data_IF_143284565378
#
_entry.id   IF_143284565378
#
_cell.length_a   1.000
_cell.length_b   1.000
_cell.length_c   1.000
_cell.angle_alpha   90.00
_cell.angle_beta   90.00
_cell.angle_gamma   90.00
#
_symmetry.space_group_name_H-M   'P 1'
#
loop_
_entity.id
_entity.type
_entity.pdbx_description
1 polymer ?
#
# COMPACT_ATOMS: atom_id res chain seq x y z
N UNK A 1 30.35 7.55 9.18
CA UNK A 1 29.37 8.11 8.63
C UNK A 1 28.54 9.22 9.20
N UNK A 2 28.43 10.19 8.34
CA UNK A 2 27.81 11.46 8.68
C UNK A 2 26.46 10.95 8.60
N UNK A 3 25.52 11.47 9.74
CA UNK A 3 24.26 10.85 10.22
C UNK A 3 23.49 12.33 9.60
N UNK A 4 22.77 11.85 8.42
CA UNK A 4 21.96 13.41 7.83
C UNK A 4 20.76 13.33 8.92
N UNK A 5 20.31 14.49 9.44
CA UNK A 5 19.54 14.54 9.87
C UNK A 5 17.95 14.15 10.14
N UNK A 6 17.76 13.68 8.86
CA UNK A 6 16.85 12.68 8.56
C UNK A 6 16.58 11.68 8.44
N UNK A 7 17.71 10.53 9.15
CA UNK A 7 17.51 9.18 9.08
C UNK A 7 17.94 8.78 10.42
N UNK A 8 17.32 7.45 10.29
CA UNK A 8 16.69 6.82 11.92
C UNK A 8 17.57 5.92 11.46
N UNK A 9 18.65 6.07 12.34
CA UNK A 9 19.34 4.77 12.66
C UNK A 9 18.22 3.85 13.99
N UNK A 10 18.46 2.69 13.19
CA UNK A 10 17.21 1.06 13.01
C UNK A 10 18.00 0.10 14.00
N UNK A 11 19.40 0.39 13.59
CA UNK A 11 20.22 -0.51 14.40
C UNK A 11 20.77 -0.37 15.69
N UNK A 12 20.31 0.66 16.42
CA UNK A 12 21.43 0.82 17.84
C UNK A 12 19.92 2.08 18.66
N UNK A 13 19.77 1.89 19.78
CA UNK A 13 19.24 2.79 20.76
C UNK A 13 18.24 2.38 20.54
N UNK A 14 16.76 2.91 21.54
CA UNK A 14 15.43 2.66 21.67
C UNK A 14 15.03 2.25 20.48
N UNK A 15 13.88 1.49 20.75
CA UNK A 15 13.22 1.02 19.48
C UNK A 15 11.83 1.52 19.33
N UNK A 16 10.69 1.55 20.42
CA UNK A 16 9.65 2.46 20.03
C UNK A 16 9.63 3.73 19.96
N UNK A 17 10.08 4.53 19.96
CA UNK A 17 10.56 6.51 20.01
C UNK A 17 10.71 6.06 18.32
N UNK A 18 11.61 5.32 17.81
CA UNK A 18 12.23 5.57 16.56
C UNK A 18 11.37 4.45 15.79
N UNK A 19 10.43 3.86 15.97
CA UNK A 19 9.42 2.95 15.12
C UNK A 19 8.37 4.34 15.07
N UNK A 20 7.88 4.68 16.16
CA UNK A 20 6.93 5.87 16.40
C UNK A 20 7.42 7.18 15.26
N UNK A 21 8.52 7.51 15.15
CA UNK A 21 9.15 8.49 14.68
C UNK A 21 9.13 7.99 13.16
N UNK A 22 9.43 6.93 12.59
CA UNK A 22 9.48 6.03 11.62
C UNK A 22 7.97 6.13 10.78
N UNK A 23 6.95 5.64 11.94
CA UNK A 23 5.85 4.82 11.22
C UNK A 23 4.42 6.06 11.18
N UNK A 24 5.11 7.18 12.03
CA UNK A 24 3.68 8.42 12.06
C UNK A 24 3.98 9.44 10.31
N UNK A 25 5.16 9.57 9.78
CA UNK A 25 5.12 10.39 9.03
C UNK A 25 4.53 9.24 7.38
N UNK A 26 4.68 7.84 7.52
CA UNK A 26 4.03 6.86 6.59
C UNK A 26 2.93 7.06 6.63
N UNK A 27 2.33 6.62 7.65
CA UNK A 27 0.92 6.90 7.99
C UNK A 27 -0.28 8.02 7.84
N UNK A 28 1.15 9.44 8.24
CA UNK A 28 0.23 10.45 7.59
C UNK A 28 0.45 10.49 5.99
N UNK A 29 1.14 9.97 5.13
CA UNK A 29 1.64 10.07 3.82
C UNK A 29 0.41 9.37 2.93
N UNK A 30 0.09 8.14 3.99
CA UNK A 30 -0.89 7.31 3.30
C UNK A 30 -2.57 7.68 3.81
N UNK A 31 -2.71 8.58 4.71
CA UNK A 31 -3.92 9.58 4.94
C UNK A 31 -3.61 10.42 4.02
N UNK A 32 -2.89 11.67 3.53
CA UNK A 32 -2.92 12.27 2.72
C UNK A 32 -3.29 11.44 1.33
N UNK A 33 -2.77 10.76 0.60
CA UNK A 33 -2.81 9.99 -0.30
C UNK A 33 -4.71 9.31 -0.49
N UNK A 34 -5.21 9.36 0.44
CA UNK A 34 -6.96 8.79 0.38
C UNK A 34 -7.31 10.36 0.32
N UNK A 35 -6.89 11.49 0.98
CA UNK A 35 -7.49 13.18 0.66
C UNK A 35 -7.26 13.58 -0.78
N UNK A 36 -6.06 13.17 -1.12
CA UNK A 36 -6.03 13.78 -3.07
C UNK A 36 -6.96 13.32 -3.27
N UNK A 37 -7.31 11.78 -3.32
CA UNK A 37 -7.93 10.96 -4.36
C UNK A 37 -9.36 10.89 -3.64
N UNK A 38 -10.01 11.72 -2.59
CA UNK A 38 -11.18 11.98 -2.46
C UNK A 38 -11.38 13.37 -3.35
N UNK A 39 -9.98 14.24 -2.90
CA UNK A 39 -10.29 15.53 -3.89
C UNK A 39 -10.65 15.29 -5.35
N UNK A 40 -10.01 14.34 -6.11
CA UNK A 40 -9.76 14.13 -7.17
C UNK A 40 -11.49 13.45 -8.06
N UNK A 41 -11.63 12.67 -7.11
CA UNK A 41 -13.37 12.40 -7.18
C UNK A 41 -14.63 13.50 -6.92
N UNK A 42 -14.05 14.32 -5.99
CA UNK A 42 -15.32 15.11 -5.80
C UNK A 42 -15.25 16.44 -7.14
N UNK A 43 -13.68 16.52 -6.78
CA UNK A 43 -14.07 17.62 -8.20
C UNK A 43 -14.58 17.32 -9.56
N UNK A 44 -13.69 15.94 -10.09
CA UNK A 44 -14.75 15.61 -11.09
C UNK A 44 -16.05 15.42 -11.02
N UNK A 45 -16.34 14.91 -10.32
CA UNK A 45 -17.92 14.35 -9.47
C UNK A 45 -18.85 15.17 -9.96
N UNK A 46 -18.44 16.49 -9.09
CA UNK A 46 -19.23 17.57 -9.11
C UNK A 46 -19.27 18.96 -9.93
N UNK A 47 -17.96 19.15 -10.86
CA UNK A 47 -18.47 20.27 -11.91
C UNK A 47 -17.86 19.59 -13.55
N UNK A 48 -18.13 17.93 -13.55
CA UNK A 48 -17.98 17.03 -14.90
C UNK A 48 -19.17 16.50 -14.87
N UNK A 49 -19.82 16.23 -13.59
CA UNK A 49 -20.88 15.23 -13.78
C UNK A 49 -21.17 13.82 -13.60
N UNK A 50 -22.50 13.31 -13.78
CA UNK A 50 -21.87 11.85 -12.71
C UNK A 50 -21.39 10.93 -14.23
N UNK A 51 -21.40 10.93 -15.43
CA UNK A 51 -20.57 10.20 -16.45
C UNK A 51 -19.24 10.25 -16.04
N UNK A 52 -18.51 12.05 -15.82
CA UNK A 52 -17.30 11.70 -15.54
C UNK A 52 -17.08 10.89 -14.37
N UNK A 53 -18.08 10.68 -13.26
CA UNK A 53 -17.60 10.20 -11.84
C UNK A 53 -17.99 8.97 -11.85
N UNK A 54 -18.58 8.66 -13.23
CA UNK A 54 -18.48 6.85 -13.29
C UNK A 54 -17.17 6.17 -14.18
N UNK A 55 -17.14 7.09 -15.27
CA UNK A 55 -15.91 7.00 -16.25
C UNK A 55 -14.40 6.92 -15.25
N UNK A 56 -14.11 7.63 -14.32
CA UNK A 56 -13.33 7.74 -12.87
C UNK A 56 -12.94 6.63 -12.03
N UNK A 57 -14.41 6.29 -11.29
CA UNK A 57 -14.93 5.13 -10.95
C UNK A 57 -14.67 3.70 -11.52
N UNK A 58 -14.64 3.76 -12.92
CA UNK A 58 -14.58 2.15 -13.54
C UNK A 58 -13.49 1.99 -13.56
N UNK A 59 -12.59 2.73 -13.95
CA UNK A 59 -10.97 2.96 -14.16
C UNK A 59 -9.93 1.90 -12.86
N UNK A 60 -10.46 2.95 -11.95
CA UNK A 60 -9.97 2.88 -10.50
C UNK A 60 -9.90 1.00 -10.31
N UNK A 61 -10.51 0.10 -10.30
CA UNK A 61 -10.15 -1.31 -10.03
C UNK A 61 -8.78 -1.40 -10.79
N UNK A 62 -8.94 -1.31 -12.46
CA UNK A 62 -8.28 -1.81 -12.91
C UNK A 62 -6.85 -1.09 -12.61
N UNK A 63 -6.22 0.23 -12.52
CA UNK A 63 -5.28 1.01 -11.94
C UNK A 63 -4.76 0.23 -10.73
N UNK A 64 -5.51 0.18 -9.30
CA UNK A 64 -5.44 -0.49 -8.59
C UNK A 64 -5.10 -1.90 -8.58
N UNK A 65 -4.99 -2.73 -9.32
CA UNK A 65 -4.62 -3.80 -9.74
C UNK A 65 -2.72 -3.96 -10.26
N UNK A 66 -3.23 -3.16 -11.23
CA UNK A 66 -1.54 -2.90 -11.79
C UNK A 66 -0.71 -2.04 -10.78
N UNK A 67 -1.59 -0.99 -10.75
CA UNK A 67 -0.28 -0.35 -9.01
C UNK A 67 0.02 -1.21 -8.13
N UNK A 68 -0.82 -2.14 -7.79
CA UNK A 68 -0.35 -2.76 -6.19
C UNK A 68 0.66 -3.80 -6.59
N UNK A 69 0.54 -4.43 -7.91
CA UNK A 69 1.98 -5.51 -8.26
C UNK A 69 3.18 -4.80 -8.29
N UNK A 70 3.16 -3.43 -8.73
CA UNK A 70 4.43 -2.89 -8.79
C UNK A 70 4.85 -2.06 -7.81
N UNK A 71 4.02 -1.51 -7.32
CA UNK A 71 4.06 -1.10 -5.68
C UNK A 71 4.93 -1.99 -5.04
N UNK A 72 4.28 -3.41 -4.80
CA UNK A 72 4.85 -4.48 -3.96
C UNK A 72 6.41 -4.83 -4.45
N UNK A 73 6.65 -4.52 -6.05
CA UNK A 73 8.24 -4.94 -6.36
C UNK A 73 8.90 -3.91 -5.33
N UNK A 74 8.49 -3.06 -5.90
CA UNK A 74 9.25 -1.46 -4.66
C UNK A 74 9.07 -2.06 -3.40
N UNK A 75 8.75 -2.56 -2.72
CA UNK A 75 8.87 -2.99 -1.35
C UNK A 75 10.32 -3.99 -1.06
N UNK A 76 10.66 -4.90 -2.29
CA UNK A 76 11.80 -5.52 -2.79
C UNK A 76 13.06 -4.87 -2.65
N UNK A 77 12.94 -3.68 -3.21
CA UNK A 77 14.17 -2.90 -3.63
C UNK A 77 14.21 -2.06 -2.22
N UNK A 78 13.24 -1.71 -1.40
CA UNK A 78 13.21 -1.14 0.22
C UNK A 78 14.02 -2.26 0.74
N UNK A 79 13.64 -3.39 0.65
CA UNK A 79 14.40 -4.69 1.41
C UNK A 79 15.57 -4.70 1.61
N UNK A 80 16.07 -4.96 -0.07
CA UNK A 80 17.36 -4.79 -0.16
C UNK A 80 18.89 -3.27 0.26
N UNK A 81 17.76 -2.41 -0.03
CA UNK A 81 18.58 -1.59 -0.03
C UNK A 81 18.59 -1.42 1.51
N UNK A 82 17.73 -1.68 2.05
CA UNK A 82 18.11 -1.61 3.61
C UNK A 82 18.93 -2.36 4.64
N UNK A 83 19.19 -3.46 3.79
CA UNK A 83 20.47 -4.54 4.02
C UNK A 83 21.54 -4.10 4.10
N UNK A 84 21.66 -3.81 2.44
CA UNK A 84 22.93 -3.51 2.33
C UNK A 84 23.59 -2.12 3.06
N UNK A 85 22.41 -1.24 3.27
CA UNK A 85 22.44 0.50 4.06
C UNK A 85 23.51 -0.32 5.13
N UNK A 86 22.39 -0.75 6.07
CA UNK A 86 22.96 -1.00 7.72
C UNK A 86 24.14 -2.05 7.93
N UNK A 87 24.90 -3.16 6.41
CA UNK A 87 25.91 -3.84 6.66
C UNK A 87 27.15 -2.72 5.78
N UNK A 88 26.92 -1.52 5.68
CA UNK A 88 28.12 -0.80 5.09
C UNK A 88 28.66 -1.69 4.23
N UNK A 89 27.91 -1.95 3.36
CA UNK A 89 28.03 -2.62 1.81
C UNK A 89 28.10 -1.18 0.98
N UNK A 90 28.69 -0.06 0.18
CA UNK A 90 28.43 1.02 -0.02
C UNK A 90 28.25 0.47 -1.85
N UNK A 91 29.16 -0.36 -2.71
CA UNK A 91 29.33 -0.80 -3.93
C UNK A 91 28.10 -1.56 -4.36
N UNK A 92 27.49 -2.23 -3.49
CA UNK A 92 25.97 -3.03 -3.35
C UNK A 92 24.82 -2.03 -3.18
N UNK A 93 25.07 -1.14 -2.28
CA UNK A 93 24.10 -0.39 -1.99
C UNK A 93 23.54 0.66 -3.33
N UNK A 94 24.83 1.22 -3.58
CA UNK A 94 24.80 2.08 -4.95
C UNK A 94 24.12 1.17 -6.24
N UNK A 95 24.75 -0.02 -6.28
CA UNK A 95 24.63 -1.07 -7.30
C UNK A 95 22.93 -1.11 -7.39
N UNK A 96 22.40 -1.40 -6.21
CA UNK A 96 20.94 -1.35 -5.54
C UNK A 96 19.73 -0.17 -5.92
N UNK A 97 20.60 0.78 -6.00
CA UNK A 97 19.65 1.85 -5.93
C UNK A 97 19.71 2.40 -7.76
N UNK A 98 20.74 2.21 -8.56
CA UNK A 98 20.82 2.51 -9.87
C UNK A 98 19.69 1.38 -10.51
N UNK A 99 19.87 0.39 -10.25
CA UNK A 99 18.93 -1.19 -10.38
C UNK A 99 17.75 -1.09 -10.08
N UNK A 100 17.41 -0.39 -8.86
CA UNK A 100 15.99 0.21 -8.77
C UNK A 100 15.31 1.00 -9.43
N UNK A 101 16.46 2.54 -9.60
CA UNK A 101 15.70 2.98 -10.49
C UNK A 101 15.53 3.00 -12.15
N UNK A 102 16.26 2.56 -12.13
CA UNK A 102 16.65 1.70 -13.94
C UNK A 102 15.01 0.86 -13.78
N UNK A 103 14.67 -0.22 -13.21
CA UNK A 103 13.50 -0.92 -13.10
C UNK A 103 12.87 -0.14 -12.63
N UNK A 104 12.16 1.24 -11.98
CA UNK A 104 11.00 1.90 -11.99
C UNK A 104 10.83 2.92 -12.78
N UNK A 105 11.74 3.16 -13.96
CA UNK A 105 11.76 3.60 -15.29
C UNK A 105 11.03 2.74 -16.21
N UNK A 106 11.49 1.34 -16.24
CA UNK A 106 10.97 0.17 -17.20
C UNK A 106 9.68 -0.06 -16.54
N UNK A 107 9.41 -0.23 -15.37
CA UNK A 107 8.36 -0.82 -15.10
C UNK A 107 7.29 0.37 -15.63
N UNK A 108 7.33 1.77 -15.40
CA UNK A 108 6.87 2.28 -15.77
C UNK A 108 6.56 2.74 -16.94
N UNK A 109 7.44 2.70 -17.95
CA UNK A 109 7.37 2.58 -19.30
C UNK A 109 6.01 1.87 -20.22
N UNK A 110 6.76 0.27 -19.39
CA UNK A 110 5.91 -0.77 -19.78
C UNK A 110 4.63 -0.80 -19.18
N UNK A 111 3.98 -0.01 -18.40
CA UNK A 111 3.08 0.09 -17.81
C UNK A 111 2.21 1.16 -18.67
N UNK A 112 2.85 2.45 -18.72
CA UNK A 112 2.65 3.50 -19.78
C UNK A 112 2.06 2.99 -21.06
N UNK A 113 3.00 1.86 -21.40
CA UNK A 113 2.87 1.06 -22.96
C UNK A 113 1.43 0.17 -22.48
N UNK A 114 0.92 -0.82 -22.08
CA UNK A 114 -0.43 -0.99 -21.88
C UNK A 114 -1.15 -0.58 -21.28
N UNK A 115 -0.92 0.07 -20.50
CA UNK A 115 -2.24 1.02 -20.44
C UNK A 115 -3.16 1.62 -20.90
N UNK A 116 -2.08 2.51 -22.43
CA UNK A 116 -2.69 3.28 -23.33
C UNK A 116 -3.36 2.18 -24.60
N UNK A 117 -2.46 1.00 -24.72
CA UNK A 117 -3.04 -0.24 -25.80
C UNK A 117 -4.34 -0.59 -25.67
N UNK A 118 -4.26 -1.20 -23.96
CA UNK A 118 -4.98 -2.43 -23.55
C UNK A 118 -6.49 -1.69 -23.15
N UNK A 119 -5.89 -0.40 -22.63
CA UNK A 119 -7.35 1.05 -22.09
C UNK A 119 -8.71 0.14 -22.26
N UNK A 120 -8.97 0.08 -23.64
CA UNK A 120 -10.55 -0.16 -24.14
C UNK A 120 -10.74 -2.03 -24.26
N UNK A 121 -9.88 -2.49 -24.46
CA UNK A 121 -9.98 -4.26 -24.16
C UNK A 121 -10.32 -4.27 -22.54
N UNK A 122 -9.64 -3.61 -21.80
CA UNK A 122 -9.56 -4.16 -20.31
C UNK A 122 -10.90 -3.80 -19.79
N UNK A 123 -10.95 -2.40 -20.19
CA UNK A 123 -12.93 -1.65 -19.55
C UNK A 123 -13.93 -2.62 -20.52
N UNK A 124 -13.83 -2.96 -21.88
CA UNK A 124 -14.57 -3.81 -22.77
C UNK A 124 -15.05 -5.11 -21.31
N UNK A 125 -13.76 -5.55 -21.06
CA UNK A 125 -13.88 -7.04 -20.46
C UNK A 125 -14.33 -6.69 -18.68
N UNK A 126 -14.36 -5.62 -18.55
CA UNK A 126 -15.41 -5.21 -17.45
C UNK A 126 -16.68 -4.92 -17.42
N UNK A 127 -17.17 -4.91 -18.65
CA UNK A 127 -18.56 -4.44 -18.56
C UNK A 127 -19.20 -2.86 -18.56
N UNK A 128 -17.83 -2.08 -19.01
CA UNK A 128 -18.42 -0.45 -18.47
C UNK A 128 -18.76 -0.24 -20.07
N UNK A 129 -20.37 0.67 -19.45
CA UNK A 129 -21.32 0.68 -20.32
C UNK A 129 -20.93 1.74 -21.36
N UNK A 130 -21.41 1.57 -22.47
CA UNK A 130 -21.12 2.08 -23.48
C UNK A 130 -20.98 3.72 -23.92
N UNK A 131 -22.02 4.25 -22.81
CA UNK A 131 -22.09 5.94 -22.39
C UNK A 131 -21.14 6.51 -21.78
N UNK A 132 -20.37 5.44 -21.23
CA UNK A 132 -18.61 5.69 -20.35
C UNK A 132 -17.14 5.56 -20.78
N UNK A 133 -17.53 4.64 -21.51
CA UNK A 133 -16.45 3.78 -22.27
C UNK A 133 -15.23 5.11 -22.57
N UNK A 134 -15.69 5.89 -23.78
CA UNK A 134 -15.08 6.53 -24.16
C UNK A 134 -14.21 7.55 -23.27
N UNK A 135 -14.84 8.21 -22.36
CA UNK A 135 -14.36 8.80 -20.80
C UNK A 135 -13.40 7.73 -20.37
N UNK A 136 -13.91 6.84 -19.97
CA UNK A 136 -13.22 5.67 -18.98
C UNK A 136 -11.77 5.77 -19.97
N UNK A 137 -11.74 5.61 -20.84
CA UNK A 137 -10.52 4.67 -22.08
C UNK A 137 -9.75 6.13 -21.78
N UNK A 138 -10.36 7.70 -22.58
CA UNK A 138 -9.78 8.41 -22.19
C UNK A 138 -8.61 8.98 -20.79
N UNK A 139 -9.46 8.97 -19.63
CA UNK A 139 -9.06 9.25 -18.30
C UNK A 139 -8.07 7.91 -17.95
N UNK A 140 -8.27 6.84 -18.20
CA UNK A 140 -7.16 5.92 -18.20
C UNK A 140 -5.97 5.52 -19.15
N UNK A 141 -6.42 6.08 -20.42
CA UNK A 141 -4.72 6.65 -21.16
C UNK A 141 -3.97 7.34 -20.67
N UNK A 142 -4.85 8.59 -20.59
CA UNK A 142 -4.16 9.93 -19.90
C UNK A 142 -3.51 9.38 -18.41
N UNK A 143 -4.02 8.89 -17.45
CA UNK A 143 -3.06 8.26 -16.24
C UNK A 143 -2.34 7.55 -16.17
N UNK A 144 -2.46 6.46 -17.61
CA UNK A 144 -1.36 5.31 -17.70
C UNK A 144 0.29 6.28 -18.03
N UNK A 145 0.07 7.37 -18.48
CA UNK A 145 1.35 7.62 -19.30
C UNK A 145 1.98 8.35 -18.19
N UNK A 146 1.49 8.64 -16.65
CA UNK A 146 2.11 9.55 -15.80
C UNK A 146 2.35 7.86 -14.75
N UNK A 147 2.65 6.86 -15.67
CA UNK A 147 3.09 5.99 -14.88
C UNK A 147 4.45 5.71 -14.67
N UNK A 148 5.14 6.24 -15.76
CA UNK A 148 6.91 6.37 -15.13
C UNK A 148 7.31 7.38 -14.17
N UNK A 149 6.46 8.14 -14.00
CA UNK A 149 6.87 9.31 -12.43
C UNK A 149 6.63 8.77 -11.47
N UNK A 150 5.01 8.33 -11.45
CA UNK A 150 4.79 7.15 -10.20
C UNK A 150 5.66 6.03 -10.01
N UNK A 151 6.20 5.69 -11.16
CA UNK A 151 6.94 4.24 -10.06
C UNK A 151 8.59 4.88 -10.05
N UNK A 152 8.81 5.99 -10.50
CA UNK A 152 10.13 6.67 -10.22
C UNK A 152 10.12 7.20 -8.48
N UNK A 153 8.87 7.90 -8.46
CA UNK A 153 8.58 8.65 -7.06
C UNK A 153 9.09 7.00 -5.99
N UNK A 154 8.01 6.19 -6.64
CA UNK A 154 7.91 4.76 -5.40
C UNK A 154 8.82 4.24 -4.95
N UNK A 155 9.97 3.67 -5.92
CA UNK A 155 11.00 3.54 -5.50
C UNK A 155 12.23 4.36 -5.10
N UNK A 156 11.97 5.47 -5.43
CA UNK A 156 12.74 6.40 -4.84
C UNK A 156 12.60 6.62 -3.22
N UNK A 157 11.12 7.06 -3.50
CA UNK A 157 10.54 6.93 -1.67
C UNK A 157 10.97 5.46 -1.09
N UNK A 158 10.88 4.51 -1.69
CA UNK A 158 11.36 3.12 -1.13
C UNK A 158 13.05 2.78 -0.37
N UNK A 159 14.28 3.44 -0.88
CA UNK A 159 15.13 3.82 -1.04
C UNK A 159 15.65 4.64 0.51
N UNK A 160 14.66 5.61 0.16
CA UNK A 160 14.46 7.20 1.79
C UNK A 160 14.35 6.46 2.69
N UNK A 161 13.09 5.62 2.45
CA UNK A 161 12.66 4.51 3.67
C UNK A 161 13.47 3.21 3.95
N UNK A 162 14.28 2.79 3.02
CA UNK A 162 15.39 1.96 3.54
C UNK A 162 16.48 2.52 4.59
N UNK A 163 17.16 3.81 3.95
CA UNK A 163 17.87 4.03 5.12
C UNK A 163 17.65 4.71 6.79
N UNK A 164 16.10 4.66 6.29
CA UNK A 164 15.28 5.66 7.71
C UNK A 164 14.97 6.92 7.36
N UNK A 165 14.26 7.52 6.14
CA UNK A 165 13.92 9.00 6.17
C UNK A 165 12.87 8.67 5.61
N UNK A 166 12.03 8.68 6.21
CA UNK A 166 9.91 8.74 6.00
C UNK A 166 9.79 9.87 6.11
N UNK A 167 10.33 11.33 6.32
CA UNK A 167 10.00 13.05 6.47
C UNK A 167 10.11 13.08 4.87
N UNK A 168 10.95 12.92 4.51
CA UNK A 168 11.41 13.46 3.16
C UNK A 168 10.26 13.39 2.04
N UNK A 169 9.87 11.56 1.35
CA UNK A 169 8.99 11.61 1.03
C UNK A 169 7.69 12.11 1.28
N UNK A 170 7.19 11.83 2.47
CA UNK A 170 6.08 12.95 2.94
C UNK A 170 5.86 14.17 2.71
N UNK A 171 7.08 15.25 2.85
CA UNK A 171 7.26 16.52 2.64
C UNK A 171 6.74 16.53 1.00
N UNK A 172 7.67 15.71 0.12
CA UNK A 172 7.27 15.20 -1.36
C UNK A 172 5.90 15.63 -1.60
N UNK A 173 4.91 14.28 -0.93
CA UNK A 173 4.10 13.80 -1.34
C UNK A 173 3.15 15.29 -1.04
N UNK A 174 3.28 16.06 -0.07
CA UNK A 174 2.33 17.27 0.71
C UNK A 174 2.43 18.36 -0.47
N UNK A 175 3.68 18.32 -1.09
CA UNK A 175 3.86 19.51 -2.46
C UNK A 175 3.49 18.95 -3.87
N UNK A 176 3.31 17.37 -3.95
CA UNK A 176 2.75 17.59 -5.48
C UNK A 176 1.47 17.15 -5.01
N UNK A 177 0.72 16.60 -3.65
CA UNK A 177 -0.64 16.74 -3.79
C UNK A 177 -1.50 18.29 -3.41
N UNK A 178 -0.67 18.84 -2.78
CA UNK A 178 -1.48 20.48 -3.00
C UNK A 178 -1.52 20.84 -4.26
N UNK A 179 -0.04 20.70 -5.47
CA UNK A 179 -0.18 20.93 -6.77
C UNK A 179 -1.35 20.09 -7.09
N UNK A 180 -1.62 19.00 -6.93
CA UNK A 180 -2.56 18.09 -7.81
C UNK A 180 -3.76 18.86 -7.55
N UNK A 181 -4.47 19.06 -5.93
CA UNK A 181 -6.04 20.09 -6.09
C UNK A 181 -6.07 21.19 -6.48
N UNK A 182 -4.55 21.89 -6.56
CA UNK A 182 -4.79 23.28 -7.75
C UNK A 182 -4.81 23.02 -8.90
N UNK A 183 -4.19 22.10 -9.44
CA UNK A 183 -4.57 21.81 -10.91
C UNK A 183 -5.56 20.68 -11.15
N UNK A 184 -6.41 20.40 -10.11
CA UNK A 184 -7.84 19.52 -10.97
C UNK A 184 -8.86 21.14 -10.70
N UNK A 185 -8.62 21.82 -9.75
CA UNK A 185 -9.37 22.80 -9.63
C UNK A 185 -9.54 23.92 -11.00
N UNK A 186 -8.17 23.95 -11.46
CA UNK A 186 -8.23 25.17 -12.62
C UNK A 186 -7.93 24.09 -13.86
N UNK A 187 -7.89 22.95 -14.16
CA UNK A 187 -7.94 22.32 -15.30
C UNK A 187 -9.37 21.52 -15.89
N UNK A 188 -10.44 21.62 -14.36
CA UNK A 188 -11.51 20.68 -14.79
C UNK A 188 -12.38 21.88 -14.33
N UNK A 189 -12.36 22.92 -13.29
CA UNK A 189 -13.56 24.15 -13.40
C UNK A 189 -13.04 25.43 -14.47
N UNK A 190 -11.69 25.63 -14.79
CA UNK A 190 -11.50 26.75 -15.58
C UNK A 190 -11.31 26.72 -16.97
N UNK A 191 -10.52 25.39 -17.18
CA UNK A 191 -10.23 24.98 -18.70
C UNK A 191 -11.37 24.50 -19.14
N UNK A 192 -12.15 23.88 -18.24
CA UNK A 192 -13.02 22.74 -18.59
C UNK A 192 -13.08 21.59 -19.47
N UNK A 193 -11.74 20.73 -19.22
CA UNK A 193 -11.16 19.33 -19.58
C UNK A 193 -11.71 18.68 -18.85
N UNK A 194 -12.17 18.41 -18.10
CA UNK A 194 -13.13 17.53 -17.60
C UNK A 194 -12.26 16.29 -17.01
N UNK A 195 -12.81 14.97 -17.01
CA UNK A 195 -11.85 14.00 -16.97
C UNK A 195 -10.31 14.16 -17.19
N UNK A 196 -10.43 14.50 -18.48
CA UNK A 196 -8.06 14.33 -18.43
C UNK A 196 -7.76 15.52 -17.95
N UNK A 197 -8.98 16.92 -17.24
CA UNK A 197 -8.24 17.94 -16.45
C UNK A 197 -7.64 16.97 -14.98
N UNK A 198 -8.05 15.84 -14.76
CA UNK A 198 -7.98 14.89 -13.16
C UNK A 198 -7.24 14.14 -13.97
N UNK A 199 -6.98 13.70 -14.86
CA UNK A 199 -5.65 12.35 -14.80
C UNK A 199 -4.57 13.39 -15.34
N UNK A 200 -4.42 14.40 -16.30
CA UNK A 200 -3.25 15.91 -16.69
C UNK A 200 -2.98 16.24 -14.73
N UNK A 201 -3.67 16.60 -14.09
CA UNK A 201 -3.04 17.00 -12.66
C UNK A 201 -2.55 16.10 -11.87
N UNK A 202 -2.85 14.61 -12.04
CA UNK A 202 -2.40 13.20 -10.79
C UNK A 202 -0.75 13.49 -12.03
N UNK A 203 -1.09 13.17 -13.41
CA UNK A 203 0.33 12.88 -13.76
C UNK A 203 1.49 14.58 -13.37
N UNK A 204 1.12 15.77 -13.85
CA UNK A 204 1.86 16.48 -13.31
C UNK A 204 2.12 16.81 -11.69
N UNK A 205 1.56 16.27 -10.89
CA UNK A 205 1.48 15.86 -9.35
C UNK A 205 2.75 14.82 -9.37
N UNK A 206 2.58 14.03 -9.52
CA UNK A 206 3.25 12.47 -10.04
C UNK A 206 5.10 12.86 -10.32
N UNK A 207 4.94 13.68 -11.53
CA UNK A 207 6.32 14.62 -12.00
C UNK A 207 6.91 15.02 -11.36
N UNK A 208 5.86 16.59 -10.64
CA UNK A 208 6.85 16.85 -9.51
C UNK A 208 7.32 16.31 -8.02
N UNK A 209 6.31 14.86 -7.47
CA UNK A 209 7.02 13.91 -6.40
C UNK A 209 8.52 13.21 -6.72
N UNK A 210 8.15 12.62 -8.45
CA UNK A 210 9.86 12.46 -8.77
C UNK A 210 10.69 12.93 -8.67
N UNK A 211 10.56 14.63 -9.57
CA UNK A 211 11.64 15.39 -9.19
C UNK A 211 12.60 15.28 -8.28
N UNK A 212 11.57 15.45 -7.02
CA UNK A 212 11.61 15.86 -5.59
C UNK A 212 12.95 14.47 -5.37
N UNK A 213 12.29 13.53 -5.71
CA UNK A 213 12.68 12.54 -4.88
C UNK A 213 13.67 12.13 -5.60
N UNK A 214 14.73 12.04 -7.13
CA UNK A 214 15.57 12.12 -7.97
C UNK A 214 16.48 13.10 -7.70
N UNK A 215 15.90 14.31 -6.91
CA UNK A 215 17.02 15.49 -6.45
C UNK A 215 17.22 15.26 -5.66
N UNK A 216 16.58 14.61 -4.61
CA UNK A 216 17.47 14.19 -3.02
C UNK A 216 18.38 13.08 -3.11
N UNK A 217 18.11 11.99 -4.36
CA UNK A 217 18.95 11.24 -3.96
C UNK A 217 20.12 11.49 -4.99
N UNK A 218 19.80 12.17 -6.14
CA UNK A 218 20.92 12.57 -6.47
C UNK A 218 22.01 13.88 -5.64
N UNK A 219 21.44 14.57 -4.87
CA UNK A 219 22.29 15.11 -4.11
C UNK A 219 22.84 14.81 -2.92
N UNK A 220 22.16 13.68 -2.31
CA UNK A 220 22.84 12.89 -1.40
C UNK A 220 24.22 12.38 -1.58
N UNK A 221 25.33 13.04 -0.37
CA UNK A 221 26.72 12.90 -0.52
C UNK A 221 26.66 11.18 0.90
N UNK A 222 26.36 10.30 0.01
CA UNK A 222 26.18 9.06 0.98
C UNK A 222 26.05 7.74 -0.27
N UNK A 223 26.44 6.67 0.60
CA UNK A 223 26.16 5.12 -0.54
C UNK A 223 24.64 5.20 -1.34
N UNK A 224 23.92 5.72 -1.16
CA UNK A 224 22.74 5.86 -2.06
C UNK A 224 22.14 7.19 -2.75
N UNK A 225 23.32 7.87 -3.18
CA UNK A 225 23.60 8.72 -3.92
C UNK A 225 23.27 8.69 -5.45
N UNK A 226 22.33 8.72 -6.05
CA UNK A 226 22.02 8.16 -7.55
C UNK A 226 23.08 9.15 -8.30
N UNK A 227 24.19 8.30 -9.50
CA UNK A 227 24.22 9.09 -10.82
C UNK A 227 24.06 8.30 -11.71
N UNK A 228 22.87 8.98 -12.61
CA UNK A 228 22.23 9.19 -13.95
C UNK A 228 23.54 7.93 -14.42
N UNK A 229 25.02 8.51 -14.94
CA UNK A 229 25.57 7.82 -15.43
C UNK A 229 25.81 6.31 -15.02
N UNK A 230 25.31 5.82 -14.08
CA UNK A 230 25.91 4.70 -13.55
C UNK A 230 24.34 3.77 -14.01
N UNK A 231 23.09 4.03 -14.30
CA UNK A 231 21.79 3.79 -14.38
C UNK A 231 22.03 2.85 -15.56
N UNK A 232 21.71 1.54 -14.73
CA UNK A 232 21.71 -0.22 -15.28
C UNK A 232 20.61 -0.90 -14.70
N UNK A 233 20.76 -2.02 -15.01
CA UNK A 233 20.47 -3.29 -14.14
C UNK A 233 21.61 -4.16 -13.84
N UNK A 234 22.14 -4.36 -12.76
CA UNK A 234 22.11 -5.86 -12.21
C UNK A 234 21.49 -7.01 -12.21
N UNK A 235 21.51 -8.06 -12.74
CA UNK A 235 21.08 -9.04 -12.69
C UNK A 235 21.00 -9.63 -11.38
N UNK A 236 21.57 -9.80 -10.59
CA UNK A 236 22.01 -10.45 -9.11
C UNK A 236 20.82 -9.43 -8.28
N UNK A 237 20.94 -8.09 -8.23
CA UNK A 237 20.28 -7.45 -7.57
C UNK A 237 18.52 -6.98 -8.11
N UNK A 238 18.31 -7.32 -9.45
CA UNK A 238 16.91 -7.44 -9.84
C UNK A 238 16.23 -8.93 -9.57
N UNK A 239 17.17 -10.11 -9.47
CA UNK A 239 16.75 -11.12 -9.36
C UNK A 239 16.10 -11.11 -7.44
N UNK A 240 17.07 -10.39 -6.97
CA UNK A 240 16.43 -10.01 -4.77
C UNK A 240 15.66 -9.07 -5.05
N UNK A 241 15.44 -8.68 -5.47
CA UNK A 241 14.10 -7.73 -5.56
C UNK A 241 12.56 -8.42 -6.06
N UNK A 242 12.79 -8.54 -7.09
CA UNK A 242 12.28 -9.95 -7.42
C UNK A 242 11.36 -11.05 -6.75
N UNK A 243 12.51 -11.19 -5.92
CA UNK A 243 12.17 -12.64 -4.72
C UNK A 243 11.32 -11.60 -3.76
N UNK A 244 11.66 -11.04 -3.75
CA UNK A 244 10.42 -10.16 -2.52
C UNK A 244 9.42 -9.41 -2.77
N UNK A 245 9.42 -8.77 -4.07
CA UNK A 245 8.90 -7.57 -4.25
C UNK A 245 7.78 -8.47 -5.28
N UNK A 246 8.21 -9.40 -6.08
CA UNK A 246 6.72 -10.38 -6.79
C UNK A 246 5.47 -11.00 -5.86
N UNK A 247 6.23 -11.88 -5.09
CA UNK A 247 5.08 -11.98 -4.34
C UNK A 247 4.19 -11.46 -3.33
N UNK A 248 5.15 -10.09 -2.99
CA UNK A 248 4.33 -8.86 -2.00
C UNK A 248 3.18 -8.21 -2.71
N UNK A 249 3.66 -8.02 -3.93
CA UNK A 249 2.61 -7.67 -5.23
C UNK A 249 1.40 -7.94 -5.49
N UNK A 250 1.32 -9.77 -5.41
CA UNK A 250 0.32 -11.00 -5.69
C UNK A 250 -0.05 -10.78 -4.67
N UNK A 251 0.26 -11.00 -3.74
CA UNK A 251 -0.42 -11.03 -2.45
C UNK A 251 -1.63 -9.78 -2.76
N UNK A 252 -1.18 -8.66 -2.40
CA UNK A 252 -1.95 -7.28 -2.07
C UNK A 252 -2.97 -7.81 -3.32
N UNK A 253 -2.89 -7.66 -4.19
CA UNK A 253 -3.69 -7.56 -5.70
C UNK A 253 -4.83 -8.99 -5.45
N UNK A 254 -4.50 -9.98 -5.14
CA UNK A 254 -5.53 -11.42 -4.79
C UNK A 254 -5.81 -10.85 -3.65
N UNK A 255 -6.42 -9.87 -2.57
CA UNK A 255 -6.10 -9.82 -1.49
C UNK A 255 -7.52 -9.11 -1.74
N UNK A 256 -7.04 -7.64 -2.65
CA UNK A 256 -7.96 -6.69 -3.39
C UNK A 256 -8.91 -7.26 -3.91
N UNK A 257 -8.88 -8.38 -4.91
CA UNK A 257 -10.06 -9.22 -5.39
C UNK A 257 -10.99 -9.65 -5.02
N UNK A 258 -10.09 -10.51 -3.59
CA UNK A 258 -10.95 -11.02 -2.54
C UNK A 258 -11.78 -10.14 -1.91
N UNK A 259 -11.81 -8.82 -1.36
CA UNK A 259 -12.41 -7.83 -1.03
C UNK A 259 -13.79 -6.91 -1.82
N UNK A 260 -13.61 -6.82 -3.52
CA UNK A 260 -14.34 -7.18 -4.64
C UNK A 260 -15.39 -8.05 -3.81
N UNK A 261 -15.07 -9.32 -4.41
CA UNK A 261 -16.05 -10.69 -3.74
C UNK A 261 -16.54 -10.87 -2.90
N UNK A 262 -16.34 -10.02 -1.13
CA UNK A 262 -17.05 -9.67 -0.19
C UNK A 262 -17.91 -8.51 -1.10
N UNK A 263 -17.68 -7.51 -1.55
CA UNK A 263 -18.42 -6.31 -1.94
C UNK A 263 -19.55 -7.11 -3.00
N UNK A 264 -19.54 -7.82 -3.91
CA UNK A 264 -20.75 -8.40 -4.29
C UNK A 264 -21.65 -9.26 -3.77
N UNK A 265 -21.12 -9.60 -2.56
CA UNK A 265 -21.94 -10.56 -1.53
C UNK A 265 -22.79 -9.65 -0.84
N UNK A 266 -22.14 -7.80 -0.28
CA UNK A 266 -22.75 -7.23 0.35
C UNK A 266 -24.20 -6.84 -0.67
N UNK A 267 -23.95 -6.72 -2.58
CA UNK A 267 -24.86 -5.71 -3.29
C UNK A 267 -25.90 -6.71 -3.38
N UNK A 268 -25.88 -7.98 -2.93
CA UNK A 268 -26.90 -9.20 -2.88
C UNK A 268 -28.18 -8.36 -1.81
N UNK A 269 -27.78 -7.56 -1.29
CA UNK A 269 -28.65 -7.19 -0.10
C UNK A 269 -29.15 -6.33 -0.24
N UNK A 270 -29.20 -5.33 -1.36
CA UNK A 270 -29.85 -3.89 -1.83
C UNK A 270 -29.02 -2.79 -1.76
N UNK A 271 -29.36 -1.81 -2.21
CA UNK A 271 -28.61 -0.25 -2.35
C UNK A 271 -28.40 0.10 -0.82
N UNK A 272 -29.34 -0.30 0.11
CA UNK A 272 -28.98 0.74 1.99
C UNK A 272 -28.42 -0.71 2.26
N UNK A 273 -27.46 -1.78 1.81
CA UNK A 273 -26.41 -2.84 2.51
C UNK A 273 -25.06 -2.13 1.89
N UNK A 274 -25.27 -2.14 0.80
CA UNK A 274 -24.69 -1.53 -0.27
C UNK A 274 -23.83 -0.05 0.37
N UNK A 275 -24.34 0.95 0.18
CA UNK A 275 -24.45 2.23 0.60
C UNK A 275 -23.56 2.52 2.27
N UNK A 276 -24.41 1.43 3.10
CA UNK A 276 -23.17 1.67 4.41
C UNK A 276 -22.47 0.71 4.31
N UNK A 277 -21.98 -0.02 4.06
CA UNK A 277 -20.53 -0.97 4.05
C UNK A 277 -19.58 -0.02 3.46
N UNK A 278 -20.19 0.81 1.87
CA UNK A 278 -19.08 1.72 1.18
C UNK A 278 -18.62 2.57 2.04
N UNK A 279 -19.84 3.13 3.02
CA UNK A 279 -19.07 4.34 3.77
C UNK A 279 -18.35 3.79 5.25
N UNK A 280 -18.39 2.44 5.91
CA UNK A 280 -17.86 1.98 6.48
C UNK A 280 -16.22 2.07 5.44
N UNK A 281 -15.92 1.20 4.06
CA UNK A 281 -15.32 1.02 4.23
C UNK A 281 -13.89 1.93 3.37
N UNK A 282 -14.33 3.13 3.59
CA UNK A 282 -13.85 4.59 3.56
C UNK A 282 -13.22 4.83 4.92
N UNK A 283 -14.11 3.98 5.99
CA UNK A 283 -13.64 4.68 7.44
C UNK A 283 -11.96 3.38 7.43
N UNK A 284 -12.49 1.95 7.65
CA UNK A 284 -11.16 1.62 7.04
C UNK A 284 -9.83 1.65 6.61
N UNK A 285 -10.36 2.53 5.19
CA UNK A 285 -8.76 3.07 4.71
C UNK A 285 -8.05 3.58 5.39
N UNK A 286 -8.78 4.81 6.34
CA UNK A 286 -7.95 5.27 7.36
C UNK A 286 -7.06 4.39 8.55
N UNK A 287 -8.39 3.50 8.89
CA UNK A 287 -6.88 1.99 10.05
C UNK A 287 -6.10 1.43 9.05
N UNK A 288 -6.44 1.25 7.72
CA UNK A 288 -5.50 -0.21 7.26
C UNK A 288 -4.45 0.97 6.55
N UNK A 289 -4.13 2.18 6.72
CA UNK A 289 -2.98 3.42 6.53
C UNK A 289 -2.17 3.37 7.66
N UNK A 290 -2.76 3.30 8.91
CA UNK A 290 -1.88 2.98 9.95
C UNK A 290 -1.47 1.42 10.35
N UNK A 291 -1.99 0.55 10.14
CA UNK A 291 -1.69 -0.84 9.74
C UNK A 291 -0.27 -0.96 8.90
N UNK A 292 -0.82 -0.20 7.44
CA UNK A 292 0.05 -0.68 6.54
C UNK A 292 2.07 0.13 6.90
N UNK A 293 1.21 1.51 7.90
CA UNK A 293 2.79 2.64 7.90
C UNK A 293 3.68 1.02 9.02
N UNK A 294 3.08 0.53 10.02
CA UNK A 294 3.40 -0.19 10.50
C UNK A 294 4.24 -1.12 10.66
N UNK A 295 3.87 -1.64 9.33
CA UNK A 295 4.40 -3.22 8.83
C UNK A 295 5.30 -3.12 7.83
N UNK A 296 5.40 -1.84 6.81
CA UNK A 296 6.52 -1.11 6.22
C UNK A 296 7.64 -0.62 7.54
N UNK A 297 7.40 0.07 8.46
CA UNK A 297 8.52 0.18 9.38
C UNK A 297 9.31 -1.24 10.15
N UNK A 298 8.37 -2.31 10.48
CA UNK A 298 8.66 -3.57 10.89
C UNK A 298 9.30 -4.23 9.54
N UNK A 299 9.07 -4.17 8.55
CA UNK A 299 9.97 -4.77 7.21
C UNK A 299 11.35 -4.21 7.55
N UNK A 300 11.56 -2.45 7.27
CA UNK A 300 12.69 -1.85 6.96
C UNK A 300 13.45 -2.09 8.01
N UNK A 301 13.00 -1.75 9.58
CA UNK A 301 13.79 -2.09 10.94
C UNK A 301 14.42 -3.64 10.81
N UNK A 302 13.34 -4.65 10.58
CA UNK A 302 14.11 -6.35 10.49
C UNK A 302 15.18 -6.48 9.37
N UNK A 303 14.99 -5.75 8.27
CA UNK A 303 16.13 -6.11 7.40
C UNK A 303 17.32 -5.38 7.53
N UNK A 304 17.38 -4.28 8.03
CA UNK A 304 18.69 -3.36 8.41
C UNK A 304 19.04 -4.15 9.70
N UNK A 305 18.25 -4.79 10.33
CA UNK A 305 18.99 -5.61 11.72
C UNK A 305 19.31 -6.82 10.57
N UNK A 306 18.71 -7.45 9.98
CA UNK A 306 18.89 -8.98 9.79
C UNK A 306 20.71 -8.17 9.02
N UNK A 307 20.76 -7.56 8.28
CA UNK A 307 21.79 -7.31 7.70
C UNK A 307 22.63 -6.98 8.59
N UNK A 308 23.24 -6.70 9.36
CA UNK A 308 23.97 -6.59 10.40
C UNK A 308 24.06 -7.88 11.99
N UNK A 309 23.34 -8.70 11.25
CA UNK A 309 22.89 -9.95 12.09
C UNK A 309 22.77 -9.73 13.64
N UNK A 310 22.22 -8.78 13.53
CA UNK A 310 21.40 -8.31 15.14
C UNK A 310 19.79 -9.08 15.03
N UNK A 311 19.82 -10.55 15.67
CA UNK A 311 18.86 -11.42 15.38
C UNK A 311 17.61 -11.14 16.63
N UNK A 312 18.60 -10.81 18.16
CA UNK A 312 17.89 -10.27 19.21
C UNK A 312 17.15 -9.02 19.38
N UNK A 313 17.78 -8.11 18.44
CA UNK A 313 16.50 -6.68 18.02
C UNK A 313 15.86 -6.68 17.10
N UNK A 314 16.37 -7.76 16.23
CA UNK A 314 14.62 -8.10 15.27
C UNK A 314 13.92 -8.82 15.94
N UNK A 315 14.02 -10.05 16.79
CA UNK A 315 12.98 -10.33 17.27
C UNK A 315 12.05 -9.04 17.86
N UNK A 316 12.47 -8.19 18.63
CA UNK A 316 12.22 -6.88 19.27
C UNK A 316 11.60 -6.25 19.04
N UNK A 317 12.14 -5.94 17.40
CA UNK A 317 11.50 -4.95 16.36
C UNK A 317 9.86 -5.49 16.10
N UNK A 318 10.20 -7.30 15.99
CA UNK A 318 8.42 -7.33 15.52
C UNK A 318 7.46 -7.51 16.86
N UNK A 319 7.96 -7.34 17.94
CA UNK A 319 7.21 -7.42 19.75
C UNK A 319 6.65 -5.97 19.93
N UNK A 320 7.57 -4.77 19.45
CA UNK A 320 7.35 -3.48 19.63
C UNK A 320 6.03 -2.79 18.00
N UNK A 321 6.72 -3.22 17.50
CA UNK A 321 5.88 -3.39 16.01
C UNK A 321 4.28 -3.78 16.39
N UNK A 322 3.81 -5.26 16.82
CA UNK A 322 2.85 -5.62 17.20
C UNK A 322 2.23 -4.92 18.52
N UNK A 323 2.99 -4.51 19.30
CA UNK A 323 2.72 -3.58 20.22
C UNK A 323 1.95 -2.01 19.97
N UNK A 324 2.47 -1.78 19.19
CA UNK A 324 1.88 -0.50 18.16
C UNK A 324 1.57 -0.49 17.56
N UNK A 325 1.37 -1.41 17.04
CA UNK A 325 0.01 -1.62 15.99
C UNK A 325 -1.52 -2.34 16.52
N UNK A 326 -1.08 -2.91 17.61
CA UNK A 326 -2.36 -3.67 18.72
C UNK A 326 -2.87 -1.78 19.14
N UNK A 327 -2.14 -1.74 19.78
CA UNK A 327 -2.61 -0.08 20.01
C UNK A 327 -2.83 0.96 19.46
N UNK A 328 -2.22 0.91 18.40
CA UNK A 328 -3.12 1.87 17.48
C UNK A 328 -4.24 1.87 16.87
N UNK A 329 -4.34 0.23 16.07
CA UNK A 329 -5.70 -0.17 15.78
C UNK A 329 -6.81 -0.56 16.89
N UNK A 330 -7.06 -0.87 17.89
CA UNK A 330 -7.58 -0.57 18.71
C UNK A 330 -7.95 0.32 19.16
N UNK A 331 -7.15 1.58 19.63
CA UNK A 331 -7.62 3.06 19.77
C UNK A 331 -8.31 3.37 18.36
N UNK A 332 -7.90 3.58 17.33
CA UNK A 332 -8.94 3.87 16.28
C UNK A 332 -9.97 3.01 16.15
N UNK A 333 -10.28 1.75 15.82
CA UNK A 333 -11.28 0.90 15.79
C UNK A 333 -12.55 1.24 16.87
N UNK A 334 -11.88 1.49 18.11
CA UNK A 334 -13.10 1.29 18.89
C UNK A 334 -13.71 2.93 18.89
N UNK A 335 -12.31 3.73 18.77
CA UNK A 335 -12.81 5.35 18.31
C UNK A 335 -14.27 5.21 17.49
N UNK A 336 -13.52 4.51 15.71
CA UNK A 336 -14.39 4.61 14.67
C UNK A 336 -15.62 4.03 14.89
N UNK A 337 -15.95 2.87 15.78
CA UNK A 337 -17.06 1.95 16.37
C UNK A 337 -18.26 2.92 17.25
N UNK A 338 -17.06 3.75 18.50
CA UNK A 338 -18.25 4.19 19.29
C UNK A 338 -18.40 5.80 18.80
N UNK A 339 -17.96 6.21 17.89
CA UNK A 339 -18.49 7.61 17.09
C UNK A 339 -18.93 6.90 15.74
N UNK A 340 -19.42 5.72 15.34
CA UNK A 340 -19.81 5.23 14.04
C UNK A 340 -20.57 6.18 13.32
N UNK A 341 -22.02 6.33 14.60
CA UNK A 341 -22.64 6.87 13.72
C UNK A 341 -22.70 8.46 13.20
N UNK A 342 -21.68 8.96 14.07
CA UNK A 342 -21.28 10.31 13.50
C UNK A 342 -20.11 10.79 12.54
N UNK A 343 -19.65 9.71 12.06
CA UNK A 343 -18.24 9.57 11.19
C UNK A 343 -19.32 9.14 9.75
N UNK A 344 -20.35 8.18 10.10
CA UNK A 344 -21.55 7.48 8.79
C UNK A 344 -22.21 8.77 8.51
N UNK A 345 -22.22 9.71 9.16
CA UNK A 345 -23.57 11.37 9.08
C UNK A 345 -22.78 11.98 8.21
N UNK A 346 -21.27 11.95 7.94
CA UNK A 346 -20.67 12.76 6.94
C UNK A 346 -20.89 11.91 5.85
N UNK A 347 -21.16 10.85 5.34
CA UNK A 347 -21.84 10.47 4.10
C UNK A 347 -22.97 9.99 3.43
N UNK A 348 -24.17 9.89 4.64
CA UNK A 348 -25.20 10.08 4.50
C UNK A 348 -25.87 10.46 5.50
N UNK A 349 -27.21 11.17 5.06
CA UNK A 349 -28.45 11.28 6.33
C UNK A 349 -29.42 10.26 6.79
N UNK A 350 -29.51 9.13 6.01
CA UNK A 350 -30.34 8.11 5.88
C UNK A 350 -29.88 7.01 7.32
N UNK A 351 -31.25 7.07 8.23
CA UNK A 351 -31.05 6.03 9.21
C UNK A 351 -30.87 4.49 9.29
N UNK A 352 -31.59 4.45 8.21
CA UNK A 352 -31.18 2.36 7.75
C UNK A 352 -29.58 2.48 7.05
N UNK A 353 -29.35 3.23 6.50
CA UNK A 353 -27.70 3.28 5.90
C UNK A 353 -26.97 3.37 6.77
N UNK A 354 -26.61 4.04 7.81
CA UNK A 354 -26.24 4.20 8.76
C UNK A 354 -26.15 3.33 9.98
N UNK A 355 -27.64 2.93 9.92
CA UNK A 355 -27.28 1.29 10.90
C UNK A 355 -26.53 0.42 10.59
N UNK A 356 -27.43 0.44 9.12
CA UNK A 356 -26.16 -1.21 8.68
C UNK A 356 -24.37 -0.50 8.24
N UNK A 357 -23.98 0.38 8.47
CA UNK A 357 -23.00 0.65 8.24
C UNK A 357 -22.07 0.77 9.54
N UNK A 358 -23.01 0.86 11.03
CA UNK A 358 -22.68 0.89 12.54
C UNK A 358 -22.64 -0.53 12.58
N UNK A 359 -23.26 -1.63 11.86
CA UNK A 359 -23.23 -2.98 11.89
C UNK A 359 -21.76 -3.49 11.06
N UNK A 360 -21.70 -3.12 10.43
CA UNK A 360 -20.36 -3.56 9.51
C UNK A 360 -19.06 -3.01 10.53
N UNK A 361 -18.82 -1.93 10.69
CA UNK A 361 -18.10 -1.07 11.75
C UNK A 361 -18.25 -1.82 13.39
N UNK A 362 -18.90 -2.67 14.05
CA UNK A 362 -19.28 -3.78 15.04
C UNK A 362 -17.95 -4.79 14.75
N UNK A 363 -18.51 -5.67 13.68
CA UNK A 363 -17.24 -6.62 13.31
C UNK A 363 -15.85 -6.57 12.50
N UNK A 364 -15.60 -5.55 12.20
CA UNK A 364 -14.72 -5.21 11.27
C UNK A 364 -13.36 -3.96 12.23
N UNK A 365 -14.33 -3.18 13.09
CA UNK A 365 -12.96 -2.08 13.58
C UNK A 365 -12.89 -2.38 14.67
N UNK A 366 -13.26 -3.50 15.54
CA UNK A 366 -13.04 -3.54 17.09
C UNK A 366 -11.77 -4.78 16.93
N UNK A 367 -12.46 -5.96 15.62
CA UNK A 367 -11.07 -6.87 15.79
C UNK A 367 -10.43 -6.45 14.59
N UNK A 368 -10.33 -5.40 14.72
CA UNK A 368 -8.69 -4.90 13.47
C UNK A 368 -7.45 -4.95 13.91
N UNK A 369 -7.12 -5.15 14.98
CA UNK A 369 -6.33 -5.34 15.43
C UNK A 369 -5.35 -6.39 15.07
N UNK A 370 -6.63 -7.46 14.64
CA UNK A 370 -6.17 -9.04 14.09
C UNK A 370 -5.42 -8.83 12.84
N UNK A 371 -6.27 -8.28 12.29
CA UNK A 371 -5.56 -7.51 10.71
C UNK A 371 -3.73 -7.00 10.84
N UNK A 372 -3.91 -6.37 11.48
CA UNK A 372 -2.43 -5.41 12.22
C UNK A 372 -1.46 -6.55 12.05
N UNK A 373 -1.74 -7.89 13.49
CA UNK A 373 -1.05 -8.91 13.50
C UNK A 373 -0.51 -9.49 12.30
N UNK A 374 -1.90 -9.84 11.41
CA UNK A 374 -1.87 -10.46 10.43
C UNK A 374 -0.89 -10.33 9.28
N UNK A 375 -1.12 -8.73 9.12
CA UNK A 375 -0.07 -8.16 8.14
C UNK A 375 1.50 -7.41 8.74
N UNK A 376 1.69 -7.90 9.60
CA UNK A 376 3.07 -7.38 10.64
C UNK A 376 4.14 -8.87 10.28
N UNK A 377 3.31 -9.87 10.68
CA UNK A 377 4.47 -11.30 10.35
C UNK A 377 4.65 -11.51 8.76
N UNK A 378 3.75 -11.20 8.03
CA UNK A 378 4.73 -11.27 6.30
C UNK A 378 5.75 -10.20 6.06
N UNK A 379 5.18 -8.81 6.70
CA UNK A 379 6.43 -8.00 7.11
C UNK A 379 7.50 -7.90 7.52
N UNK A 380 7.52 -8.55 8.33
CA UNK A 380 9.10 -9.12 9.22
C UNK A 380 9.68 -10.25 8.76
N UNK A 381 8.85 -11.08 8.05
CA UNK A 381 9.37 -12.58 7.48
C UNK A 381 10.26 -11.82 5.59
N UNK A 382 9.19 -10.54 4.92
CA UNK A 382 9.68 -9.57 3.87
C UNK A 382 11.02 -9.47 4.25
N UNK A 383 10.86 -8.57 5.56
CA UNK A 383 12.54 -7.85 5.98
C UNK A 383 13.53 -9.10 5.85
N UNK A 384 13.38 -10.49 6.04
CA UNK A 384 14.31 -11.18 6.14
C UNK A 384 14.75 -11.94 4.85
N UNK A 385 13.76 -11.38 4.07
CA UNK A 385 14.33 -11.90 2.34
C UNK A 385 13.11 -12.85 1.94
N UNK A 386 11.91 -13.66 3.05
CA UNK A 386 11.26 -14.17 2.86
C UNK A 386 9.95 -14.14 2.56
N UNK A 387 9.49 -14.31 0.97
CA UNK A 387 8.35 -13.46 0.70
C UNK A 387 7.52 -14.45 -0.23
N UNK A 388 7.70 -15.69 -0.47
CA UNK A 388 6.83 -16.41 -1.26
C UNK A 388 5.58 -17.02 -0.49
N UNK A 389 6.80 -17.65 0.97
CA UNK A 389 5.90 -18.62 1.47
C UNK A 389 4.65 -18.16 2.25
N UNK A 390 4.95 -16.69 2.84
CA UNK A 390 3.96 -15.62 3.47
C UNK A 390 2.80 -15.41 2.64
N UNK A 391 3.16 -14.91 1.43
CA UNK A 391 2.34 -14.79 -0.08
C UNK A 391 1.54 -15.77 0.15
N UNK A 392 1.78 -17.21 -0.03
CA UNK A 392 0.87 -18.48 -0.10
C UNK A 392 0.17 -18.52 0.95
N UNK A 393 0.00 -18.64 2.17
CA UNK A 393 -0.44 -18.99 3.47
C UNK A 393 -1.08 -17.43 4.11
N UNK A 394 -0.96 -16.40 2.96
CA UNK A 394 -2.07 -15.25 3.04
C UNK A 394 -2.89 -15.15 2.28
N UNK A 395 -2.86 -15.80 0.97
CA UNK A 395 -4.00 -16.36 -0.01
C UNK A 395 -4.32 -17.49 0.64
N UNK A 396 -3.79 -18.33 1.22
CA UNK A 396 -5.02 -19.66 1.94
C UNK A 396 -5.67 -18.95 2.87
N UNK A 397 -5.10 -18.12 3.70
CA UNK A 397 -5.97 -18.00 4.95
C UNK A 397 -6.41 -16.73 4.73
N UNK A 398 -6.30 -15.63 4.09
CA UNK A 398 -7.20 -14.54 3.58
C UNK A 398 -8.47 -15.27 2.79
N UNK A 399 -7.89 -15.14 1.43
CA UNK A 399 -9.09 -15.26 0.42
C UNK A 399 -9.67 -16.66 0.01
N UNK A 400 -8.78 -17.89 0.23
CA UNK A 400 -9.31 -19.30 0.59
C UNK A 400 -10.50 -19.28 1.91
N UNK A 401 -9.93 -18.62 2.96
CA UNK A 401 -11.23 -19.08 4.12
C UNK A 401 -12.21 -17.81 3.26
N UNK A 402 -12.53 -17.02 3.05
CA UNK A 402 -13.34 -15.98 2.54
C UNK A 402 -14.24 -16.91 1.71
N UNK A 403 -13.66 -17.17 0.47
CA UNK A 403 -14.16 -18.28 -1.04
C UNK A 403 -14.76 -19.34 -0.56
N UNK A 404 -14.52 -20.03 0.91
CA UNK A 404 -14.80 -21.13 1.17
C UNK A 404 -16.55 -20.36 2.35
N UNK A 405 -16.36 -19.04 2.96
CA UNK A 405 -17.27 -18.82 3.82
C UNK A 405 -18.50 -18.48 2.26
N UNK A 406 -18.20 -17.62 1.50
CA UNK A 406 -19.18 -16.92 0.81
C UNK A 406 -20.15 -18.28 -0.19
N UNK A 407 -19.34 -18.76 -0.45
CA UNK A 407 -20.00 -20.11 -1.27
C UNK A 407 -20.59 -21.31 -0.87
N UNK A 408 -19.47 -21.63 0.12
CA UNK A 408 -20.17 -22.77 1.48
C UNK A 408 -21.18 -22.07 2.68
N UNK A 409 -20.83 -21.36 3.17
CA UNK A 409 -21.30 -21.08 4.55
C UNK A 409 -22.46 -19.98 4.53
N UNK A 410 -22.09 -19.02 4.04
CA UNK A 410 -22.99 -18.15 3.77
C UNK A 410 -24.61 -18.22 3.20
N UNK A 411 -24.40 -19.36 1.85
CA UNK A 411 -25.99 -19.59 1.50
C UNK A 411 -27.07 -20.30 2.54
N UNK A 412 -26.34 -21.10 3.81
CA UNK A 412 -27.28 -21.09 4.37
C UNK A 412 -27.87 -20.40 5.66
N UNK A 413 -26.86 -18.97 5.43
CA UNK A 413 -26.70 -18.22 6.76
C UNK A 413 -26.74 -16.72 6.42
N UNK A 414 -28.04 -16.63 5.39
CA UNK A 414 -28.14 -15.02 4.50
C UNK A 414 -28.49 -13.49 5.65
N UNK A 415 -27.17 -13.62 6.43
CA UNK A 415 -27.08 -12.06 7.26
C UNK A 415 -25.98 -11.56 6.97
N UNK A 416 -25.62 -9.74 7.19
CA UNK A 416 -24.89 -9.06 6.84
C UNK A 416 -24.05 -9.31 7.89
N UNK A 417 -24.64 -9.52 8.99
CA UNK A 417 -23.40 -10.13 10.04
C UNK A 417 -22.77 -11.38 9.94
N UNK A 418 -23.06 -12.13 10.10
CA UNK A 418 -22.67 -13.79 9.10
C UNK A 418 -21.93 -13.42 8.28
N UNK A 419 -21.83 -12.80 7.08
CA UNK A 419 -20.76 -12.35 6.04
C UNK A 419 -19.48 -11.70 6.68
N UNK A 420 -19.70 -10.29 7.71
CA UNK A 420 -18.62 -9.68 7.99
C UNK A 420 -18.21 -10.28 9.10
N UNK A 421 -18.39 -11.48 9.93
CA UNK A 421 -17.88 -12.53 10.88
C UNK A 421 -16.44 -13.28 9.80
N UNK A 422 -16.89 -13.45 8.52
CA UNK A 422 -15.54 -13.94 7.97
C UNK A 422 -14.40 -13.30 7.60
N UNK A 423 -14.09 -11.87 8.45
CA UNK A 423 -13.03 -10.93 8.27
C UNK A 423 -11.81 -11.27 9.34
N UNK A 424 -13.21 -11.18 10.62
CA UNK A 424 -11.67 -11.87 12.03
C UNK A 424 -11.84 -13.23 12.07
N UNK A 425 -12.39 -14.37 11.14
CA UNK A 425 -12.37 -15.48 10.95
C UNK A 425 -10.67 -15.45 10.33
N UNK A 426 -11.13 -15.12 8.99
CA UNK A 426 -10.01 -15.27 7.84
C UNK A 426 -8.65 -14.46 8.41
N UNK A 427 -8.59 -13.51 9.28
CA UNK A 427 -7.19 -13.23 10.05
C UNK A 427 -7.09 -13.82 10.94
N UNK A 428 -7.71 -14.00 11.62
CA UNK A 428 -7.41 -15.51 12.81
C UNK A 428 -6.12 -16.57 12.03
N UNK A 429 -7.16 -17.12 11.51
CA UNK A 429 -6.82 -18.40 10.60
C UNK A 429 -5.14 -17.69 9.71
N UNK A 430 -5.41 -16.80 9.52
CA UNK A 430 -4.24 -16.76 8.63
C UNK A 430 -3.11 -15.95 9.75
N UNK A 431 -3.11 -15.70 10.78
CA UNK A 431 -2.15 -15.47 12.08
C UNK A 431 -1.44 -16.39 12.30
N UNK A 432 -2.50 -17.57 12.57
CA UNK A 432 -2.16 -18.70 12.85
C UNK A 432 -1.05 -19.50 11.90
N UNK A 433 -1.21 -19.40 10.87
CA UNK A 433 -0.37 -20.01 9.62
C UNK A 433 0.94 -19.19 9.63
N UNK A 434 0.70 -18.32 9.78
CA UNK A 434 2.01 -16.95 9.35
C UNK A 434 2.95 -17.18 10.58
N UNK A 435 1.82 -17.24 12.02
CA UNK A 435 3.25 -17.25 13.25
C UNK A 435 4.06 -18.84 13.08
N UNK A 436 3.50 -19.99 12.84
CA UNK A 436 3.80 -21.06 12.22
C UNK A 436 4.87 -21.27 11.35
N UNK A 437 4.75 -20.60 10.20
CA UNK A 437 6.18 -20.04 9.06
C UNK A 437 7.32 -18.82 9.91
N UNK A 438 6.54 -18.03 10.96
CA UNK A 438 7.61 -17.37 11.32
C UNK A 438 8.36 -18.01 12.06
N UNK A 439 8.16 -19.04 13.09
CA UNK A 439 8.51 -19.67 14.09
C UNK A 439 9.55 -20.83 13.02
N UNK A 440 9.33 -20.74 12.05
CA UNK A 440 10.44 -21.61 11.35
C UNK A 440 11.78 -21.16 10.90
N UNK A 441 11.03 -20.15 10.09
CA UNK A 441 12.36 -18.94 9.15
C UNK A 441 13.53 -18.46 10.58
N UNK A 442 12.21 -17.87 11.26
CA UNK A 442 13.18 -17.38 12.47
C UNK A 442 14.27 -18.76 12.88
N UNK A 443 14.06 -19.74 13.27
CA UNK A 443 14.99 -21.18 13.88
C UNK A 443 16.29 -20.98 12.66
N UNK A 444 15.66 -21.41 11.22
CA UNK A 444 16.22 -21.28 10.32
C UNK A 444 17.50 -20.19 10.13
N UNK A 445 16.91 -19.39 10.24
CA UNK A 445 17.59 -18.02 10.37
C UNK A 445 18.62 -17.77 11.31
N UNK A 446 18.28 -17.95 12.70
CA UNK A 446 18.94 -18.02 13.69
C UNK A 446 20.21 -19.01 13.51
N UNK A 447 20.00 -20.44 13.14
CA UNK A 447 21.09 -21.22 12.94
C UNK A 447 21.88 -20.70 11.51
N UNK A 448 21.39 -20.29 10.78
CA UNK A 448 22.53 -19.98 9.40
C UNK A 448 23.38 -18.84 9.82
N UNK A 449 22.78 -17.87 10.86
CA UNK A 449 23.86 -16.65 11.16
C UNK A 449 25.20 -17.46 12.22
N UNK A 450 24.87 -18.44 13.07
CA UNK A 450 25.39 -18.89 14.07
C UNK A 450 26.79 -19.63 13.21
N UNK A 451 26.29 -20.29 12.36
CA UNK A 451 27.18 -21.63 11.49
C UNK A 451 27.76 -20.15 10.92
N UNK A 452 27.75 -19.24 10.36
CA UNK A 452 28.35 -18.04 9.69
C UNK A 452 29.42 -17.28 10.78
N UNK A 453 29.15 -17.19 12.12
CA UNK A 453 30.39 -16.74 13.06
C UNK A 453 30.98 -17.26 14.05
N UNK A 454 30.33 -19.30 13.83
CA UNK A 454 31.65 -20.09 14.47
C UNK A 454 32.86 -20.32 13.17
#
# INVERSE_FOLDING_TARGET
MKNNKYEIDMCNGTLMDKLISFSLPLMLSGILQLLFNAVDIIVVGRFTGSQALAAVGSTTALINIFTNLFIGISLGANVLAARFYASGKEKEMSETVHTSITLALISGLVMALAGVLLARFALNLMGTPNDVIDQSVLYMRIYFLGMPFFMLYNYGAAILRAVGDTKRPLFFLVISGMTNAVLNLVLVIVFHMGVAGGAIGTIVSQLISSILVLRCLYTSNTSYRLYFSKLGIKTQYLKQIFQVGIPAGIQSTVINLSNALLQSSVNSFGSVAMAGYTAANNIFGFLYMSVNAVTQSCMSFTSQNYGVKKLKRMDRVLLDCMILSVGVTLTLGCGAYFFGPELLKIYTSDADVIRCGVEVLAFTTVPYFCCGIMDLLPGALRGMGYSGVPMILSIIGTVGTRIVWIFGLFPAHRSLSFLFISYPVSWILTILMQAVCFCFVRKHVHQSVNRDLA
#
